data_IF_048904156724
#
_entry.id   IF_048904156724
#
_cell.length_a   1.000
_cell.length_b   1.000
_cell.length_c   1.000
_cell.angle_alpha   90.00
_cell.angle_beta   90.00
_cell.angle_gamma   90.00
#
_symmetry.space_group_name_H-M   'P 1'
#
loop_
_entity.id
_entity.type
_entity.pdbx_description
1 polymer ?
#
# COMPACT_ATOMS: atom_id res chain seq x y z
N UNK A 1 11.87 12.72 -10.69
CA UNK A 1 12.29 14.22 -9.66
C UNK A 1 13.44 13.32 -9.25
N UNK A 2 13.42 12.24 -8.13
CA UNK A 2 14.48 11.76 -7.53
C UNK A 2 16.05 11.46 -7.70
N UNK A 3 16.08 11.82 -9.18
CA UNK A 3 17.70 11.43 -9.50
C UNK A 3 18.25 12.94 -9.33
N UNK A 4 16.86 13.91 -9.60
CA UNK A 4 17.45 15.31 -10.09
C UNK A 4 17.42 15.94 -8.81
N UNK A 5 16.73 15.69 -7.64
CA UNK A 5 17.13 15.79 -6.12
C UNK A 5 18.24 14.99 -6.02
N UNK A 6 19.04 13.78 -5.82
CA UNK A 6 19.82 13.32 -5.31
C UNK A 6 21.35 14.05 -6.21
N UNK A 7 21.32 14.47 -7.53
CA UNK A 7 22.28 14.92 -8.39
C UNK A 7 22.61 16.34 -7.50
N UNK A 8 21.72 17.37 -7.59
CA UNK A 8 21.76 18.60 -7.05
C UNK A 8 22.13 18.35 -5.63
N UNK A 9 22.16 17.42 -4.59
CA UNK A 9 21.86 17.20 -3.52
C UNK A 9 23.80 16.70 -3.10
N UNK A 10 24.29 16.19 -3.86
CA UNK A 10 25.03 16.13 -4.09
C UNK A 10 26.35 16.92 -4.31
N UNK A 11 25.91 17.58 -5.59
CA UNK A 11 26.75 18.79 -6.35
C UNK A 11 26.70 20.06 -5.67
N UNK A 12 25.98 20.30 -4.81
CA UNK A 12 25.44 21.77 -3.74
C UNK A 12 26.29 21.33 -2.33
N UNK A 13 26.44 19.81 -2.15
CA UNK A 13 27.00 19.04 -0.90
C UNK A 13 25.87 19.47 0.28
N UNK A 14 24.74 19.53 -0.19
CA UNK A 14 23.69 19.61 1.00
C UNK A 14 23.80 18.66 2.84
N UNK A 15 23.22 18.99 3.30
CA UNK A 15 23.75 18.08 4.48
C UNK A 15 22.40 17.50 4.72
N UNK A 16 21.98 16.75 5.53
CA UNK A 16 20.83 16.06 6.82
C UNK A 16 19.69 16.02 6.17
N UNK A 17 19.68 15.87 4.75
CA UNK A 17 18.30 15.51 4.32
C UNK A 17 17.85 14.36 4.21
N UNK A 18 16.44 14.92 5.45
CA UNK A 18 15.59 13.55 5.48
C UNK A 18 14.94 13.58 4.42
N UNK A 19 14.70 12.19 3.85
CA UNK A 19 13.68 11.95 3.17
C UNK A 19 12.55 10.79 3.51
N UNK A 20 11.31 11.53 3.65
CA UNK A 20 10.23 10.72 4.58
C UNK A 20 9.41 10.41 3.06
N UNK A 21 9.01 8.83 3.87
CA UNK A 21 8.47 8.23 2.65
C UNK A 21 7.78 6.51 2.91
N UNK A 22 6.85 6.03 1.83
CA UNK A 22 6.45 4.77 2.32
C UNK A 22 6.92 3.96 1.37
N UNK A 23 6.80 2.83 0.60
CA UNK A 23 7.29 1.96 -0.23
C UNK A 23 7.15 3.32 -1.64
N UNK A 24 8.52 3.06 -2.56
CA UNK A 24 8.92 3.53 -3.42
C UNK A 24 9.23 2.60 -4.34
N UNK A 25 8.44 2.85 -5.65
CA UNK A 25 8.63 2.22 -6.71
C UNK A 25 10.62 2.41 -7.46
N UNK A 26 11.08 2.30 -8.04
CA UNK A 26 12.00 2.32 -8.88
C UNK A 26 13.30 2.80 -7.91
N UNK A 27 14.11 3.19 -8.51
CA UNK A 27 15.40 3.02 -7.52
C UNK A 27 15.42 4.47 -6.82
N UNK A 28 15.81 4.16 -5.72
CA UNK A 28 16.45 5.43 -4.71
C UNK A 28 17.71 5.73 -4.65
N UNK A 29 18.36 6.62 -5.22
CA UNK A 29 19.73 7.09 -5.86
C UNK A 29 20.07 7.72 -4.32
N UNK A 30 19.13 8.29 -3.77
CA UNK A 30 19.40 9.05 -2.64
C UNK A 30 20.25 8.02 -1.56
N UNK A 31 20.18 6.90 -1.77
CA UNK A 31 20.29 5.80 -0.69
C UNK A 31 21.02 5.21 -1.29
N UNK A 32 22.26 5.65 -2.15
CA UNK A 32 23.99 4.95 -2.54
C UNK A 32 24.46 5.33 -0.80
N UNK A 33 25.37 5.13 -0.91
CA UNK A 33 26.86 5.07 0.00
C UNK A 33 27.57 6.20 -0.21
N UNK A 34 27.48 7.22 -1.38
CA UNK A 34 28.40 8.15 -1.47
C UNK A 34 27.36 9.49 -0.93
N UNK A 35 25.99 8.98 -1.15
CA UNK A 35 24.73 10.33 0.00
C UNK A 35 24.66 10.05 1.26
N UNK A 36 25.51 9.13 2.05
CA UNK A 36 25.51 9.05 3.23
C UNK A 36 26.22 11.01 3.98
N UNK A 37 25.19 11.15 4.63
CA UNK A 37 25.50 12.55 5.29
C UNK A 37 24.36 13.66 4.50
N UNK A 38 24.59 13.45 3.33
CA UNK A 38 23.45 14.11 2.72
C UNK A 38 22.17 14.04 2.64
N UNK A 39 21.66 12.46 2.84
CA UNK A 39 20.57 11.95 2.31
C UNK A 39 20.30 10.93 3.95
N UNK A 40 19.24 11.28 4.17
CA UNK A 40 19.39 10.10 4.70
C UNK A 40 17.29 9.70 4.36
N UNK A 41 17.67 8.58 3.84
CA UNK A 41 16.01 7.80 4.28
C UNK A 41 15.33 7.40 5.13
N UNK A 42 13.84 8.12 5.61
CA UNK A 42 13.10 7.79 6.73
C UNK A 42 11.71 7.01 6.11
N UNK A 43 11.68 6.10 5.97
CA UNK A 43 10.76 4.97 5.66
C UNK A 43 9.92 4.92 7.04
N UNK A 44 9.01 5.04 6.60
CA UNK A 44 7.38 4.39 6.88
C UNK A 44 7.18 3.07 6.64
N UNK A 45 7.32 2.89 5.80
CA UNK A 45 7.31 1.56 4.89
C UNK A 45 8.38 1.16 4.08
N UNK A 46 8.97 -0.20 4.10
CA UNK A 46 10.27 0.06 3.38
C UNK A 46 10.15 -0.75 1.58
N UNK A 47 10.44 -0.49 0.82
CA UNK A 47 10.63 -1.11 -0.55
C UNK A 47 12.17 -1.78 -0.41
N UNK A 48 12.10 -2.30 -1.42
CA UNK A 48 13.19 -3.31 -1.62
C UNK A 48 14.58 -2.23 -2.02
N UNK A 49 14.84 -0.94 -2.63
CA UNK A 49 15.56 -0.22 -2.84
C UNK A 49 16.53 0.13 -1.49
N UNK A 50 15.44 0.03 -0.72
CA UNK A 50 16.26 0.68 0.75
C UNK A 50 16.29 0.17 1.63
N UNK A 51 16.32 -0.99 1.56
CA UNK A 51 16.68 -2.26 2.83
C UNK A 51 18.34 -2.61 2.88
N UNK A 52 19.43 -2.58 1.51
CA UNK A 52 20.78 -2.04 1.92
C UNK A 52 21.04 -1.08 2.82
N UNK A 53 20.39 0.19 2.28
CA UNK A 53 21.17 1.62 3.58
C UNK A 53 20.18 1.11 4.80
N UNK A 54 19.33 0.58 4.96
CA UNK A 54 19.05 0.41 6.21
C UNK A 54 19.97 -0.62 6.96
N UNK A 55 19.68 -1.83 6.49
CA UNK A 55 21.11 -2.83 7.18
C UNK A 55 22.03 -1.84 7.03
N UNK A 56 22.72 -1.38 6.79
CA UNK A 56 24.43 -0.92 6.68
C UNK A 56 24.20 0.64 7.46
N UNK A 57 22.98 1.05 8.31
CA UNK A 57 22.78 2.22 8.88
C UNK A 57 22.79 3.62 8.81
N UNK A 58 22.22 3.39 7.35
CA UNK A 58 22.43 5.06 6.16
C UNK A 58 20.94 5.50 6.52
N UNK A 59 20.19 4.36 6.49
CA UNK A 59 18.73 4.78 6.25
C UNK A 59 18.25 4.45 7.85
N UNK A 60 16.14 4.65 7.94
CA UNK A 60 15.70 4.44 9.13
C UNK A 60 14.74 3.94 8.31
N UNK A 61 14.26 2.97 9.58
CA UNK A 61 12.92 2.45 9.20
C UNK A 61 12.14 2.60 10.47
N UNK A 62 11.24 3.39 10.25
CA UNK A 62 9.71 3.87 11.54
C UNK A 62 8.99 2.38 11.54
N UNK A 63 8.21 1.83 12.82
CA UNK A 63 7.54 1.11 12.70
C UNK A 63 6.43 1.77 13.16
N UNK A 64 5.35 2.22 12.06
CA UNK A 64 4.17 2.49 12.91
C UNK A 64 2.52 1.93 12.04
N UNK A 65 1.74 1.94 12.62
CA UNK A 65 0.25 1.82 11.52
C UNK A 65 0.55 2.77 10.55
N UNK A 66 -0.08 2.12 9.25
CA UNK A 66 -0.44 2.46 7.84
C UNK A 66 -1.73 4.03 8.02
N UNK A 67 -2.24 3.60 9.26
CA UNK A 67 -3.62 4.41 9.47
C UNK A 67 -3.17 5.41 10.60
N UNK A 68 -1.76 5.62 10.69
CA UNK A 68 -1.65 6.10 12.09
C UNK A 68 -0.38 7.40 11.27
N UNK A 69 0.18 6.87 9.97
CA UNK A 69 1.23 8.18 9.09
C UNK A 69 0.77 9.32 9.38
N UNK A 70 -0.52 9.86 9.13
CA UNK A 70 -1.08 11.32 9.04
C UNK A 70 -0.81 11.73 10.02
N UNK A 71 -1.14 11.07 11.54
CA UNK A 71 -0.89 11.74 12.38
C UNK A 71 0.25 12.32 12.51
N UNK A 72 1.79 12.15 12.26
CA UNK A 72 2.98 12.91 12.19
C UNK A 72 2.66 14.12 11.74
N UNK A 73 1.65 14.14 10.56
CA UNK A 73 1.92 15.38 10.32
C UNK A 73 0.89 16.45 10.63
N UNK A 74 -0.49 15.69 10.73
CA UNK A 74 -1.80 16.51 11.56
C UNK A 74 -1.14 16.98 12.54
N UNK A 75 -0.09 16.05 13.66
CA UNK A 75 0.37 16.75 15.11
C UNK A 75 2.22 17.44 14.58
N UNK A 76 1.82 17.88 13.79
CA UNK A 76 3.36 18.81 13.49
C UNK A 76 4.75 17.65 14.17
N UNK A 77 5.00 16.47 14.25
CA UNK A 77 5.82 15.50 14.65
C UNK A 77 6.65 15.82 13.43
N UNK A 78 6.52 15.70 12.37
CA UNK A 78 7.10 15.81 11.30
C UNK A 78 6.51 16.60 10.06
N UNK A 79 7.53 18.43 10.26
CA UNK A 79 7.17 18.84 9.33
C UNK A 79 7.83 19.47 8.02
N UNK A 80 7.52 18.64 7.31
CA UNK A 80 8.16 18.23 5.72
C UNK A 80 8.14 20.18 5.36
N UNK A 81 9.51 20.36 4.57
CA UNK A 81 9.85 21.24 3.96
C UNK A 81 9.12 22.03 2.68
N UNK A 82 9.95 20.07 1.89
CA UNK A 82 9.20 20.31 0.40
C UNK A 82 8.23 18.56 0.23
N UNK A 83 6.60 19.11 0.16
CA UNK A 83 6.19 17.82 -0.50
C UNK A 83 6.78 17.71 -2.48
N UNK A 84 7.31 16.10 -2.91
CA UNK A 84 7.31 15.56 -4.38
C UNK A 84 6.19 14.98 -4.45
N UNK A 85 4.99 15.27 -5.16
CA UNK A 85 4.37 14.30 -5.71
C UNK A 85 4.44 14.43 -7.35
N UNK A 86 3.43 13.21 -7.89
CA UNK A 86 2.95 13.27 -8.76
C UNK A 86 1.50 13.24 -9.12
N UNK A 87 1.58 13.99 -10.42
CA UNK A 87 -0.06 13.97 -10.47
C UNK A 87 -0.40 13.71 -12.07
N UNK A 88 -2.26 13.63 -12.06
CA UNK A 88 -2.32 14.01 -13.60
C UNK A 88 -2.18 15.26 -14.15
N UNK A 89 -2.86 16.10 -15.20
CA UNK A 89 -3.13 17.18 -15.96
C UNK A 89 -3.71 17.71 -15.49
N UNK A 90 -3.84 19.15 -15.44
CA UNK A 90 -5.02 19.83 -14.48
C UNK A 90 -6.35 19.76 -15.55
N UNK A 91 -7.40 19.43 -15.32
CA UNK A 91 -8.69 19.51 -15.88
C UNK A 91 -9.16 20.97 -16.50
N UNK A 92 -10.58 20.94 -17.25
CA UNK A 92 -10.87 22.29 -17.77
C UNK A 92 -11.31 23.17 -16.29
N UNK A 93 -11.30 22.87 -15.24
CA UNK A 93 -11.33 23.82 -13.93
C UNK A 93 -10.17 23.70 -13.06
N UNK A 94 -8.90 23.28 -13.32
CA UNK A 94 -7.65 23.27 -12.64
C UNK A 94 -7.13 22.87 -11.75
N UNK A 95 -8.24 21.28 -11.84
CA UNK A 95 -7.94 20.39 -10.44
C UNK A 95 -7.21 19.45 -11.45
N UNK A 96 -6.02 18.95 -10.62
CA UNK A 96 -5.17 17.60 -10.94
C UNK A 96 -5.62 16.47 -9.82
N UNK A 97 -5.11 15.24 -10.30
CA UNK A 97 -5.20 14.10 -9.27
C UNK A 97 -3.83 13.55 -9.19
N UNK A 98 -3.55 13.38 -7.50
CA UNK A 98 -2.76 12.35 -7.15
C UNK A 98 -2.78 11.01 -7.68
N UNK A 99 -3.81 10.23 -8.46
CA UNK A 99 -4.07 9.20 -9.14
C UNK A 99 -3.87 8.18 -8.52
N UNK A 100 -2.63 7.23 -8.19
CA UNK A 100 -2.47 5.94 -7.91
C UNK A 100 -2.31 5.83 -6.03
N UNK A 101 -1.92 7.27 -5.94
CA UNK A 101 -1.33 7.22 -4.48
C UNK A 101 -2.15 8.38 -3.39
N UNK A 102 -2.92 8.23 -2.92
CA UNK A 102 -3.59 9.46 -1.89
C UNK A 102 -3.16 8.97 -0.73
N UNK A 103 -3.16 8.05 -0.05
CA UNK A 103 -2.63 7.71 1.25
C UNK A 103 -2.26 8.59 2.34
N UNK A 104 -1.16 8.36 2.93
CA UNK A 104 -0.50 9.47 3.32
C UNK A 104 -0.13 10.52 3.09
N UNK A 105 0.38 10.59 1.58
CA UNK A 105 0.79 11.47 0.33
C UNK A 105 -0.18 13.06 0.90
N UNK A 106 -1.69 12.54 0.69
CA UNK A 106 -2.35 13.85 1.18
C UNK A 106 -2.05 14.72 2.42
N UNK A 107 -1.69 14.19 3.70
CA UNK A 107 -1.54 14.52 5.02
C UNK A 107 -0.34 15.44 4.89
N UNK A 108 1.26 14.55 3.78
CA UNK A 108 2.08 15.07 3.94
C UNK A 108 2.61 16.35 3.33
N UNK A 109 1.78 16.56 2.15
CA UNK A 109 1.84 17.13 1.27
C UNK A 109 0.56 18.95 1.63
N UNK A 110 -0.20 18.17 2.32
CA UNK A 110 -0.93 19.61 3.09
C UNK A 110 -0.17 20.17 4.46
N UNK A 111 0.57 19.48 4.72
CA UNK A 111 1.83 20.36 6.11
C UNK A 111 2.81 20.56 5.60
N UNK A 112 3.11 20.53 4.41
CA UNK A 112 4.29 20.62 3.31
C UNK A 112 4.27 22.38 3.18
N UNK A 113 5.65 23.13 3.25
CA UNK A 113 5.62 24.73 3.05
C UNK A 113 5.88 25.23 2.08
N UNK A 114 5.96 23.82 0.78
CA UNK A 114 6.36 23.93 -0.69
C UNK A 114 5.86 22.62 -1.50
N UNK A 115 5.06 23.01 -2.17
CA UNK A 115 4.53 21.35 -3.24
C UNK A 115 5.20 21.62 -4.69
N UNK A 116 6.15 20.62 -4.87
CA UNK A 116 6.51 20.25 -6.54
C UNK A 116 5.76 19.11 -6.97
N UNK A 117 5.47 19.68 -7.88
CA UNK A 117 4.73 18.78 -8.92
C UNK A 117 5.35 17.40 -10.04
N UNK A 118 5.16 16.46 -10.24
CA UNK A 118 5.83 16.34 -11.61
C UNK A 118 4.40 15.55 -12.29
N UNK A 119 3.56 16.99 -13.08
CA UNK A 119 2.57 16.37 -13.87
C UNK A 119 2.68 15.07 -15.33
N UNK A 120 2.17 14.37 -15.05
CA UNK A 120 2.11 13.71 -16.00
C UNK A 120 0.75 13.15 -16.67
N UNK A 121 0.68 12.76 -18.37
CA UNK A 121 -0.60 12.32 -18.87
C UNK A 121 -0.76 10.93 -18.39
N UNK A 122 0.07 10.39 -18.12
CA UNK A 122 -0.30 8.85 -17.80
C UNK A 122 -0.80 8.13 -16.31
N UNK A 123 -0.64 9.38 -15.41
CA UNK A 123 -1.35 9.36 -14.24
C UNK A 123 -2.58 9.10 -14.25
N UNK A 124 -3.60 8.55 -13.87
CA UNK A 124 -4.81 8.15 -13.89
C UNK A 124 -5.56 9.46 -13.10
N UNK A 125 -6.66 9.59 -13.58
CA UNK A 125 -7.32 10.59 -12.88
C UNK A 125 -8.58 9.98 -11.86
N UNK A 126 -7.93 10.14 -10.65
CA UNK A 126 -8.83 8.83 -9.63
C UNK A 126 -10.19 9.75 -8.83
N UNK A 127 -11.04 9.77 -8.51
CA UNK A 127 -11.94 9.96 -7.55
C UNK A 127 -11.59 10.17 -6.05
N UNK A 128 -12.16 10.85 -5.20
CA UNK A 128 -12.02 11.08 -3.82
C UNK A 128 -10.92 11.71 -3.65
N UNK A 129 -9.90 11.79 -2.50
CA UNK A 129 -9.25 12.80 -1.50
C UNK A 129 -7.92 12.71 -2.33
N UNK A 130 -7.37 12.42 -3.13
CA UNK A 130 -6.74 12.96 -4.66
C UNK A 130 -6.51 14.25 -5.19
N UNK A 131 -8.07 14.53 -5.23
CA UNK A 131 -8.11 15.92 -6.30
C UNK A 131 -7.33 17.18 -5.92
N UNK A 132 -6.42 17.87 -6.27
CA UNK A 132 -5.18 18.77 -5.72
C UNK A 132 -6.03 19.54 -7.10
N UNK A 133 -6.75 21.03 -6.46
CA UNK A 133 -6.29 22.47 -7.77
C UNK A 133 -4.68 23.09 -7.69
N UNK A 134 -4.80 23.66 -9.19
CA UNK A 134 -2.75 23.95 -9.38
C UNK A 134 -2.57 24.93 -8.84
N UNK A 135 -3.59 25.60 -8.22
CA UNK A 135 -2.96 26.85 -6.93
C UNK A 135 -2.30 26.43 -5.58
N UNK A 136 -2.29 25.19 -5.51
CA UNK A 136 -1.98 24.52 -4.40
C UNK A 136 -0.34 24.20 -4.58
N UNK A 137 -0.27 24.25 -6.28
CA UNK A 137 1.05 23.55 -6.41
C UNK A 137 2.04 24.94 -6.58
N UNK A 138 3.35 24.81 -5.78
CA UNK A 138 4.35 25.85 -6.02
C UNK A 138 5.28 25.66 -7.45
N UNK A 139 5.55 24.37 -7.35
CA UNK A 139 6.50 24.58 -8.64
C UNK A 139 6.02 22.70 -9.47
N UNK A 140 5.92 23.09 -10.80
CA UNK A 140 5.16 21.81 -11.95
C UNK A 140 6.28 21.52 -12.60
N UNK A 141 6.78 20.43 -13.01
CA UNK A 141 7.38 20.07 -14.11
C UNK A 141 6.45 19.26 -15.28
N UNK A 142 6.82 19.18 -16.38
CA UNK A 142 5.79 17.92 -17.28
C UNK A 142 6.67 16.90 -17.52
N UNK A 143 6.43 15.61 -17.10
CA UNK A 143 7.06 14.17 -17.39
C UNK A 143 5.90 13.73 -18.78
N UNK A 144 6.56 12.99 -19.70
CA UNK A 144 5.60 11.79 -20.22
C UNK A 144 6.28 10.50 -20.39
N UNK A 145 6.14 9.95 -19.40
CA UNK A 145 6.89 8.69 -18.74
C UNK A 145 5.32 7.57 -18.00
N UNK A 146 6.02 6.06 -18.29
CA UNK A 146 4.88 5.38 -17.69
C UNK A 146 4.89 4.92 -16.59
N UNK A 147 3.93 4.65 -15.43
CA UNK A 147 4.01 4.28 -14.48
C UNK A 147 4.94 3.09 -14.32
N UNK A 148 5.29 2.98 -13.07
CA UNK A 148 5.90 1.86 -12.60
C UNK A 148 4.78 0.97 -12.33
N UNK A 149 5.16 -0.45 -13.13
CA UNK A 149 4.27 -1.46 -13.55
C UNK A 149 4.84 -2.77 -12.57
N UNK A 150 4.00 -3.04 -11.78
CA UNK A 150 3.76 -4.25 -10.82
C UNK A 150 2.74 -6.02 -11.70
N UNK A 151 3.44 -6.87 -12.65
CA UNK A 151 3.11 -7.57 -12.93
C UNK A 151 3.39 -8.71 -11.71
N UNK A 152 2.20 -9.34 -11.20
CA UNK A 152 2.42 -10.78 -10.01
C UNK A 152 3.09 -12.05 -11.65
N UNK A 153 3.98 -12.74 -10.62
CA UNK A 153 3.76 -14.36 -11.50
C UNK A 153 2.55 -14.69 -11.26
N UNK A 154 2.42 -15.19 -12.13
CA UNK A 154 1.66 -16.73 -11.87
C UNK A 154 1.49 -17.69 -10.80
N UNK A 155 0.52 -17.56 -9.93
CA UNK A 155 0.56 -18.38 -8.77
C UNK A 155 1.11 -19.99 -9.01
N UNK A 156 1.74 -20.11 -7.68
CA UNK A 156 2.09 -21.78 -7.73
C UNK A 156 1.00 -22.91 -7.32
N UNK A 157 0.75 -24.30 -7.87
CA UNK A 157 -0.03 -24.60 -6.98
C UNK A 157 -0.56 -24.74 -5.73
N UNK A 158 0.79 -24.56 -4.64
CA UNK A 158 0.71 -24.63 -3.53
C UNK A 158 -0.18 -22.76 -3.13
N UNK A 159 -0.05 -22.18 -4.05
CA UNK A 159 -0.78 -20.82 -3.86
C UNK A 159 -2.32 -20.76 -4.95
N UNK A 160 -2.65 -21.43 -5.60
CA UNK A 160 -3.84 -21.92 -5.82
C UNK A 160 -4.44 -22.45 -5.16
N UNK A 161 -4.10 -23.62 -4.38
CA UNK A 161 -4.84 -24.32 -3.41
C UNK A 161 -4.80 -23.47 -2.08
N UNK A 162 -4.12 -22.69 -1.32
CA UNK A 162 -4.06 -21.71 -0.41
C UNK A 162 -5.83 -20.65 -1.17
N UNK A 163 -5.91 -19.69 -2.20
CA UNK A 163 -6.65 -19.60 -2.83
C UNK A 163 -8.02 -20.25 -2.93
N UNK A 164 -8.04 -21.16 -3.36
CA UNK A 164 -9.05 -21.91 -3.39
C UNK A 164 -9.86 -22.28 -2.25
N UNK A 165 -8.79 -22.84 -0.90
CA UNK A 165 -9.11 -22.61 -0.04
C UNK A 165 -10.01 -21.82 1.15
N UNK A 166 -9.44 -20.43 0.74
CA UNK A 166 -10.21 -19.22 0.72
C UNK A 166 -11.06 -18.96 0.37
N UNK A 167 -11.32 -19.03 -0.81
CA UNK A 167 -12.78 -18.39 -1.67
C UNK A 167 -13.80 -19.32 -1.00
N UNK A 168 -13.61 -20.57 -1.18
CA UNK A 168 -14.79 -21.86 -1.31
C UNK A 168 -15.11 -22.27 0.02
N UNK A 169 -14.17 -21.71 1.15
CA UNK A 169 -14.65 -21.78 3.02
C UNK A 169 -15.12 -20.74 3.88
N UNK A 170 -14.50 -19.75 2.91
CA UNK A 170 -14.10 -18.70 4.10
C UNK A 170 -14.78 -17.06 3.49
N UNK A 171 -14.51 -17.69 1.81
CA UNK A 171 -15.34 -15.95 1.47
C UNK A 171 -17.04 -16.27 0.99
N UNK A 172 -17.91 -15.34 1.51
CA UNK A 172 -19.11 -15.00 1.54
C UNK A 172 -19.51 -14.22 0.63
N UNK A 173 -20.97 -14.44 -0.63
CA UNK A 173 -21.67 -13.99 -0.66
C UNK A 173 -21.88 -12.57 -0.12
N UNK A 174 -22.16 -11.44 -0.80
CA UNK A 174 -22.22 -9.83 -0.11
C UNK A 174 -20.74 -9.38 0.50
N UNK A 175 -19.74 -10.69 0.85
CA UNK A 175 -18.92 -9.97 1.84
C UNK A 175 -17.57 -8.68 1.43
N UNK A 176 -17.71 -7.87 2.07
CA UNK A 176 -16.55 -6.76 1.43
C UNK A 176 -14.80 -7.00 1.60
N UNK A 177 -14.18 -7.43 1.08
CA UNK A 177 -12.32 -7.84 0.48
C UNK A 177 -11.45 -7.03 1.00
N UNK A 178 -10.81 -7.02 1.69
CA UNK A 178 -9.49 -6.56 1.64
C UNK A 178 -8.35 -7.61 1.47
N UNK A 179 -7.49 -7.23 0.30
CA UNK A 179 -6.44 -7.57 0.19
C UNK A 179 -5.70 -6.98 -0.33
N UNK A 180 -4.08 -7.40 -0.35
CA UNK A 180 -2.92 -6.73 -1.02
C UNK A 180 -2.91 -7.71 -2.48
N UNK A 181 -1.37 -7.07 -2.75
CA UNK A 181 -0.70 -7.41 -4.24
C UNK A 181 -0.01 -8.77 -4.00
N UNK A 182 -0.23 -9.44 -4.59
CA UNK A 182 0.54 -10.66 -5.19
C UNK A 182 0.23 -12.40 -5.43
N UNK A 183 0.86 -13.17 -5.34
CA UNK A 183 0.31 -14.38 -6.51
C UNK A 183 -0.77 -14.81 -4.68
N UNK A 184 -0.98 -14.99 -3.41
CA UNK A 184 -1.77 -15.37 -2.84
C UNK A 184 -3.32 -14.63 -2.77
N UNK A 185 -3.31 -13.20 -3.27
CA UNK A 185 -4.54 -12.37 -3.39
C UNK A 185 -5.01 -12.93 -4.31
N UNK A 186 -4.04 -12.81 -5.41
CA UNK A 186 -4.47 -12.92 -7.27
C UNK A 186 -4.70 -14.67 -7.43
N UNK A 187 -4.68 -15.69 -5.91
CA UNK A 187 -5.33 -16.82 -6.39
C UNK A 187 -6.62 -16.60 -5.57
N UNK A 188 -6.69 -15.81 -4.59
CA UNK A 188 -7.85 -15.74 -4.15
C UNK A 188 -8.71 -15.33 -4.77
N UNK A 189 -8.43 -14.12 -5.80
CA UNK A 189 -9.54 -13.44 -6.86
C UNK A 189 -10.39 -14.22 -7.67
N UNK A 190 -8.59 -15.10 -8.44
CA UNK A 190 -9.39 -16.15 -9.33
C UNK A 190 -10.21 -17.11 -9.13
N UNK A 191 -10.45 -17.62 -7.98
CA UNK A 191 -11.26 -18.54 -7.39
C UNK A 191 -12.65 -17.93 -6.76
N UNK A 192 -12.49 -16.93 -7.22
CA UNK A 192 -14.44 -15.84 -6.63
C UNK A 192 -15.29 -15.44 -7.82
N UNK A 193 -15.42 -15.99 -8.92
CA UNK A 193 -15.71 -15.86 -10.29
C UNK A 193 -17.20 -16.39 -10.12
N UNK A 194 -17.39 -17.12 -9.04
CA UNK A 194 -18.77 -17.73 -8.95
C UNK A 194 -19.54 -16.73 -7.19
N UNK A 195 -19.16 -16.08 -6.67
CA UNK A 195 -19.59 -15.26 -5.81
C UNK A 195 -20.21 -13.91 -5.99
N UNK A 196 -21.25 -13.35 -5.56
CA UNK A 196 -22.39 -12.50 -5.89
C UNK A 196 -22.24 -11.49 -4.69
N UNK A 197 -22.32 -10.41 -5.11
CA UNK A 197 -22.47 -8.83 -4.43
C UNK A 197 -21.43 -8.42 -3.51
N UNK A 198 -19.93 -8.84 -4.31
CA UNK A 198 -18.86 -8.58 -2.76
C UNK A 198 -18.95 -7.06 -3.56
N UNK A 199 -17.83 -6.71 -2.01
CA UNK A 199 -17.52 -5.49 -2.06
C UNK A 199 -15.83 -5.25 -1.89
N UNK A 200 -15.05 -3.97 -2.12
CA UNK A 200 -13.82 -4.06 -2.02
C UNK A 200 -14.04 -2.34 -0.77
N UNK A 201 -13.11 -3.10 -0.17
CA UNK A 201 -12.40 -1.24 0.84
C UNK A 201 -11.24 -2.19 1.34
N UNK A 202 -10.19 -1.43 0.43
CA UNK A 202 -9.52 -2.42 0.76
C UNK A 202 -7.93 -1.40 0.76
N UNK A 203 -6.64 -1.07 1.59
CA UNK A 203 -5.48 0.05 0.91
C UNK A 203 -5.49 -0.06 -0.01
N UNK A 204 -5.32 -1.27 -0.89
CA UNK A 204 -4.79 -1.30 -2.48
C UNK A 204 -5.42 -2.71 -2.74
N UNK A 205 -5.82 -2.47 -4.46
CA UNK A 205 -6.41 -3.74 -5.17
C UNK A 205 -5.45 -4.25 -6.34
N UNK A 206 -5.38 -5.74 -6.45
CA UNK A 206 -4.89 -5.83 -7.91
C UNK A 206 -5.70 -6.04 -8.76
N UNK A 207 -5.39 -6.26 -9.87
CA UNK A 207 -5.90 -6.69 -11.79
C UNK A 207 -7.24 -7.74 -11.34
N UNK A 208 -7.10 -8.30 -10.53
CA UNK A 208 -8.02 -9.56 -10.58
C UNK A 208 -9.45 -8.90 -9.63
N UNK A 209 -9.45 -7.46 -9.15
CA UNK A 209 -10.35 -6.97 -9.07
C UNK A 209 -11.59 -6.74 -10.26
N UNK A 210 -10.25 -6.51 -11.22
CA UNK A 210 -11.51 -5.81 -12.78
C UNK A 210 -11.69 -7.15 -12.97
N UNK A 211 -11.64 -8.00 -13.55
CA UNK A 211 -12.10 -9.59 -14.06
C UNK A 211 -13.63 -9.52 -13.10
N UNK A 212 -13.36 -9.94 -11.73
CA UNK A 212 -14.34 -9.96 -11.07
C UNK A 212 -15.80 -8.62 -11.31
N UNK A 213 -15.51 -7.78 -11.19
CA UNK A 213 -16.05 -6.47 -11.44
C UNK A 213 -16.72 -6.48 -13.20
N UNK A 214 -16.17 -6.99 -14.02
CA UNK A 214 -16.77 -7.32 -15.25
C UNK A 214 -17.37 -8.77 -15.28
N UNK A 215 -17.50 -9.41 -14.57
CA UNK A 215 -17.86 -10.71 -14.46
C UNK A 215 -19.62 -10.62 -13.30
N UNK A 216 -19.60 -8.87 -12.83
CA UNK A 216 -20.36 -8.77 -12.13
C UNK A 216 -20.47 -9.26 -10.50
N UNK A 217 -19.49 -10.05 -9.88
CA UNK A 217 -19.63 -10.91 -8.84
C UNK A 217 -19.12 -9.54 -7.90
N UNK A 218 -18.36 -8.70 -8.23
CA UNK A 218 -18.14 -6.65 -7.52
C UNK A 218 -19.07 -5.61 -7.48
N UNK A 219 -19.53 -5.63 -6.89
CA UNK A 219 -21.01 -5.10 -7.11
C UNK A 219 -20.72 -3.44 -6.01
N UNK A 220 -20.10 -3.97 -4.66
CA UNK A 220 -20.44 -3.20 -4.01
C UNK A 220 -21.53 -2.95 -3.23
N UNK A 221 -22.71 -3.18 -3.44
CA UNK A 221 -23.91 -3.40 -3.46
C UNK A 221 -24.73 -3.18 -1.77
N UNK A 222 -24.08 -4.42 -1.01
CA UNK A 222 -24.04 -4.63 0.20
C UNK A 222 -23.18 -3.73 1.35
N UNK A 223 -22.02 -2.89 0.68
CA UNK A 223 -21.38 -2.06 1.64
C UNK A 223 -22.21 -1.10 2.51
N UNK A 224 -22.07 -0.70 3.31
CA UNK A 224 -22.66 -0.29 4.32
C UNK A 224 -22.64 1.66 3.97
N UNK A 225 -21.42 1.82 4.13
CA UNK A 225 -20.66 3.23 3.15
C UNK A 225 -20.12 2.97 2.03
N UNK A 226 -19.94 3.79 1.37
CA UNK A 226 -18.85 3.80 -0.35
C UNK A 226 -20.01 2.63 -0.81
N UNK A 227 -21.89 2.85 -0.63
CA UNK A 227 -22.02 1.40 -1.33
C UNK A 227 -21.93 1.39 -3.29
N UNK A 228 -21.97 0.89 -3.33
CA UNK A 228 -21.81 1.19 -5.12
C UNK A 228 -20.23 1.54 -5.43
N UNK A 229 -19.37 1.73 -4.49
CA UNK A 229 -17.70 2.06 -5.05
C UNK A 229 -16.98 1.15 -4.27
N UNK A 230 -16.11 0.95 -5.27
CA UNK A 230 -15.02 0.17 -4.63
C UNK A 230 -13.86 1.53 -4.24
N UNK A 231 -13.38 1.12 -2.60
CA UNK A 231 -12.77 1.72 -2.02
C UNK A 231 -11.46 1.34 -1.71
N UNK A 232 -9.93 2.53 -2.27
CA UNK A 232 -8.76 2.18 -2.44
C UNK A 232 -8.18 3.31 -1.39
N UNK A 233 -6.22 3.17 -0.68
CA UNK A 233 -5.91 4.24 -0.60
C UNK A 233 -4.64 4.95 -1.33
N UNK A 234 -3.92 3.95 -2.21
CA UNK A 234 -3.17 3.03 -3.56
C UNK A 234 -3.20 2.12 -3.79
N UNK A 235 -2.48 2.09 -5.54
CA UNK A 235 -2.38 1.39 -6.40
C UNK A 235 -1.20 1.59 -6.79
N UNK A 236 -0.79 -0.28 -6.94
CA UNK A 236 0.26 -0.60 -8.21
C UNK A 236 -0.37 -1.65 -8.55
N UNK A 237 -0.06 -1.61 -10.38
CA UNK A 237 -0.32 -3.00 -10.48
C UNK A 237 0.01 -2.95 -12.26
N UNK A 238 -0.74 -3.05 -13.15
CA UNK A 238 -0.42 -3.06 -14.56
C UNK A 238 -0.94 -1.73 -15.27
N UNK A 239 -1.00 -1.39 -16.66
CA UNK A 239 -1.47 -0.44 -17.41
C UNK A 239 -3.07 -0.65 -16.82
N UNK A 240 -3.47 -1.88 -17.36
CA UNK A 240 -4.75 -2.09 -17.13
C UNK A 240 -5.92 -2.19 -16.15
N UNK A 241 -4.96 -1.47 -14.88
CA UNK A 241 -5.17 -1.05 -13.05
C UNK A 241 -5.55 0.35 -13.92
N UNK A 242 -4.25 0.86 -14.31
CA UNK A 242 -4.65 2.03 -14.14
C UNK A 242 -5.52 2.40 -15.32
N UNK A 243 -5.57 2.28 -16.38
CA UNK A 243 -6.99 2.38 -17.09
C UNK A 243 -7.92 2.26 -16.94
N UNK A 244 -8.04 1.56 -15.79
CA UNK A 244 -9.69 0.83 -15.06
C UNK A 244 -9.59 1.91 -14.45
N UNK A 245 -8.93 2.68 -13.18
CA UNK A 245 -9.25 3.23 -12.51
C UNK A 245 -9.45 5.11 -13.17
N UNK A 246 -8.73 5.01 -14.44
CA UNK A 246 -8.70 6.20 -14.72
C UNK A 246 -10.11 7.47 -15.17
N UNK A 247 -10.46 7.71 -14.45
CA UNK A 247 -11.94 8.68 -14.87
C UNK A 247 -13.26 7.88 -14.48
N UNK A 248 -13.28 6.77 -13.46
CA UNK A 248 -13.87 5.58 -13.38
C UNK A 248 -14.75 5.90 -12.20
N UNK A 249 -16.14 6.63 -12.21
CA UNK A 249 -16.74 6.95 -10.69
C UNK A 249 -16.93 5.16 -10.07
N UNK A 250 -16.84 4.61 -10.24
CA UNK A 250 -16.83 2.99 -9.30
C UNK A 250 -15.95 2.93 -8.26
N UNK A 251 -14.38 3.80 -8.48
CA UNK A 251 -13.12 3.79 -7.74
C UNK A 251 -13.51 4.86 -7.09
N UNK A 252 -13.21 5.04 -5.86
CA UNK A 252 -12.75 6.22 -4.78
C UNK A 252 -11.25 5.83 -3.96
N UNK A 253 -10.43 6.66 -4.13
CA UNK A 253 -8.89 6.66 -3.99
C UNK A 253 -9.12 7.78 -2.32
N UNK A 254 -8.98 7.03 -1.12
CA UNK A 254 -9.12 7.44 -0.16
C UNK A 254 -8.46 8.18 0.81
N UNK A 255 -7.87 8.94 1.76
CA UNK A 255 -6.51 9.29 2.43
C UNK A 255 -6.47 7.81 3.79
N UNK A 256 -5.10 7.16 4.20
CA UNK A 256 -5.01 6.04 4.45
C UNK A 256 -6.00 5.94 6.27
N UNK A 257 -5.86 7.22 6.52
CA UNK A 257 -6.70 6.94 8.35
C UNK A 257 -7.50 7.09 8.17
N UNK A 258 -8.34 7.08 7.20
CA UNK A 258 -10.00 6.90 6.57
C UNK A 258 -10.17 5.45 6.56
N UNK A 259 -9.32 4.85 5.26
CA UNK A 259 -9.45 3.13 4.86
C UNK A 259 -8.65 2.58 5.68
N UNK A 260 -7.98 3.09 6.30
CA UNK A 260 -7.70 1.78 7.28
C UNK A 260 -7.71 1.92 8.84
N UNK A 261 -8.74 2.88 8.95
CA UNK A 261 -9.55 3.00 10.34
C UNK A 261 -10.01 1.50 10.63
N UNK A 262 -9.61 0.77 11.89
CA UNK A 262 -10.38 0.16 12.29
C UNK A 262 -11.79 0.11 12.71
N UNK A 263 -12.39 1.69 12.82
CA UNK A 263 -13.61 1.91 12.91
C UNK A 263 -14.84 1.95 12.09
N UNK A 264 -13.40 1.87 10.52
CA UNK A 264 -14.54 2.17 9.47
C UNK A 264 -14.76 0.77 8.75
N UNK A 265 -13.69 -0.03 8.77
CA UNK A 265 -13.21 -1.42 8.74
C UNK A 265 -14.28 -2.27 9.01
N UNK A 266 -14.45 -2.09 10.46
CA UNK A 266 -15.73 -2.89 11.39
C UNK A 266 -17.04 -2.81 10.98
N UNK A 267 -17.01 -1.39 9.96
CA UNK A 267 -18.32 -1.22 9.58
C UNK A 267 -18.99 -1.80 8.41
N UNK A 268 -17.77 -2.64 7.82
CA UNK A 268 -18.01 -3.64 6.41
C UNK A 268 -18.81 -4.55 6.92
N UNK A 269 -19.60 -5.21 5.79
CA UNK A 269 -20.46 -6.43 6.31
C UNK A 269 -19.44 -7.30 5.21
N UNK A 270 -19.19 -8.57 6.29
CA UNK A 270 -18.39 -9.62 6.37
C UNK A 270 -17.54 -9.30 5.64
N UNK A 271 -16.58 -8.39 6.60
CA UNK A 271 -15.29 -7.91 6.65
C UNK A 271 -13.94 -8.94 6.64
N UNK A 272 -13.61 -9.03 4.80
CA UNK A 272 -12.81 -10.47 4.80
C UNK A 272 -11.23 -9.65 4.36
N UNK A 273 -11.01 -9.73 5.37
CA UNK A 273 -9.14 -8.97 5.76
C UNK A 273 -8.01 -10.79 4.94
N UNK A 274 -7.37 -10.45 3.91
CA UNK A 274 -6.98 -11.43 3.62
C UNK A 274 -5.26 -10.85 3.60
N UNK A 275 -4.54 -11.55 4.12
CA UNK A 275 -2.90 -11.00 4.50
C UNK A 275 -2.11 -12.26 4.36
N UNK A 276 -0.68 -11.90 3.90
CA UNK A 276 0.06 -13.06 3.52
C UNK A 276 1.34 -12.52 4.85
N UNK A 277 2.24 -13.46 5.45
CA UNK A 277 3.19 -13.04 6.36
C UNK A 277 4.00 -14.03 6.07
N UNK A 278 5.43 -13.61 6.54
CA UNK A 278 6.77 -14.10 6.30
C UNK A 278 7.21 -15.40 7.05
N UNK A 279 6.23 -15.67 8.80
CA UNK A 279 6.29 -17.00 9.73
C UNK A 279 5.29 -16.70 10.59
N UNK A 280 5.26 -18.03 11.23
CA UNK A 280 4.40 -18.36 12.16
C UNK A 280 4.66 -19.09 13.09
N UNK A 281 4.24 -18.58 14.81
CA UNK A 281 5.09 -19.33 15.72
C UNK A 281 3.88 -20.64 16.59
N UNK A 282 4.04 -21.76 16.92
CA UNK A 282 3.28 -22.20 17.81
C UNK A 282 2.35 -21.41 18.64
N UNK A 283 2.90 -20.62 18.69
CA UNK A 283 1.83 -19.74 19.91
C UNK A 283 1.05 -18.31 19.34
N UNK A 284 0.81 -18.45 17.66
CA UNK A 284 -0.12 -17.72 17.22
C UNK A 284 0.91 -16.68 16.57
N UNK A 285 2.15 -15.82 17.14
CA UNK A 285 2.79 -14.41 16.67
C UNK A 285 2.87 -14.78 15.19
N UNK A 286 2.60 -13.93 14.34
CA UNK A 286 2.82 -13.77 12.96
C UNK A 286 4.06 -12.25 13.07
N UNK A 287 4.55 -12.98 12.13
CA UNK A 287 6.15 -11.94 11.60
C UNK A 287 5.69 -11.93 10.13
N UNK A 288 5.35 -10.48 9.76
CA UNK A 288 5.21 -9.97 8.33
C UNK A 288 5.77 -9.05 7.49
N UNK A 289 7.03 -8.57 8.70
CA UNK A 289 7.80 -7.40 8.17
C UNK A 289 9.35 -7.72 8.33
N UNK A 290 10.13 -8.70 9.09
CA UNK A 290 11.47 -8.90 9.22
C UNK A 290 11.95 -10.44 8.76
N UNK A 291 13.09 -10.58 9.05
CA UNK A 291 14.03 -12.10 8.79
C UNK A 291 14.66 -11.92 9.92
N UNK A 292 14.40 -12.38 10.89
CA UNK A 292 14.91 -11.98 12.40
C UNK A 292 14.94 -10.59 12.55
N UNK A 293 16.79 -9.67 13.07
CA UNK A 293 16.88 -8.32 13.13
C UNK A 293 16.79 -7.93 11.53
N UNK A 294 16.78 -8.80 10.64
CA UNK A 294 16.47 -7.64 9.12
C UNK A 294 15.38 -7.30 9.02
N UNK A 295 15.25 -5.91 9.01
CA UNK A 295 13.80 -5.81 8.19
C UNK A 295 13.65 -5.86 6.87
N UNK A 296 12.93 -6.40 6.33
CA UNK A 296 12.07 -6.39 4.85
C UNK A 296 11.11 -5.50 4.40
N UNK A 297 10.27 -4.99 4.95
CA UNK A 297 9.08 -3.99 4.73
C UNK A 297 8.75 -3.05 6.02
N UNK A 298 7.10 -3.27 6.66
CA UNK A 298 6.76 -2.41 7.52
C UNK A 298 5.25 -3.66 7.90
N UNK A 299 4.87 -3.26 9.33
CA UNK A 299 3.29 -4.51 9.61
C UNK A 299 2.53 -3.63 8.30
N UNK A 300 2.66 -2.31 8.07
CA UNK A 300 1.52 -1.46 7.05
C UNK A 300 0.03 -2.28 7.45
N UNK A 301 -0.61 -1.91 6.89
CA UNK A 301 -2.19 -1.79 7.68
C UNK A 301 -2.57 -3.22 8.02
N UNK A 302 -1.70 -4.30 7.30
CA UNK A 302 -1.93 -5.87 7.82
C UNK A 302 -2.78 -5.66 9.65
N UNK A 303 -2.25 -4.99 10.06
CA UNK A 303 -2.56 -5.19 11.89
C UNK A 303 -4.36 -4.18 11.54
N UNK A 304 -4.54 -3.16 10.84
CA UNK A 304 -5.84 -2.46 10.56
C UNK A 304 -6.60 -2.79 10.80
N UNK A 305 -6.42 -3.69 9.49
CA UNK A 305 -7.41 -4.45 8.75
C UNK A 305 -8.19 -6.11 9.07
N UNK A 306 -6.64 -6.62 9.65
CA UNK A 306 -7.33 -7.87 10.80
C UNK A 306 -8.08 -7.54 11.57
N UNK A 307 -7.65 -6.66 12.76
CA UNK A 307 -7.96 -5.75 14.17
C UNK A 307 -9.57 -5.87 13.06
N UNK A 308 -9.67 -4.49 12.23
CA UNK A 308 -11.09 -4.21 11.65
C UNK A 308 -12.20 -5.08 11.59
N UNK A 309 -11.76 -6.48 10.81
CA UNK A 309 -12.03 -7.29 10.62
C UNK A 309 -12.91 -8.61 11.19
N UNK A 310 -12.15 -8.89 12.69
CA UNK A 310 -12.21 -9.19 13.93
C UNK A 310 -13.16 -8.44 14.61
N UNK A 311 -13.23 -6.94 14.62
CA UNK A 311 -13.97 -6.08 15.70
C UNK A 311 -15.14 -5.84 14.90
N UNK A 312 -15.64 -6.52 13.62
CA UNK A 312 -16.69 -6.33 12.27
C UNK A 312 -18.18 -6.35 13.28
N UNK A 313 -19.06 -5.58 12.93
CA UNK A 313 -20.43 -4.90 14.12
C UNK A 313 -20.93 -5.74 13.45
N UNK A 314 -20.93 -6.40 12.22
CA UNK A 314 -22.56 -8.08 12.33
C UNK A 314 -21.38 -9.48 12.61
N UNK A 315 -20.18 -9.27 13.40
CA UNK A 315 -19.97 -10.64 13.89
C UNK A 315 -19.71 -11.85 12.69
N UNK A 316 -19.28 -11.13 11.60
CA UNK A 316 -19.06 -11.97 10.72
C UNK A 316 -17.39 -11.74 10.00
N UNK A 317 -17.33 -10.91 10.26
CA UNK A 317 -15.53 -10.46 9.98
C UNK A 317 -14.83 -11.76 9.67
N UNK A 318 -13.90 -11.55 8.84
CA UNK A 318 -12.65 -12.73 9.00
C UNK A 318 -11.52 -12.63 8.92
N UNK A 319 -10.62 -12.21 9.69
CA UNK A 319 -9.34 -12.12 9.53
C UNK A 319 -8.75 -13.69 9.17
N UNK A 320 -7.86 -13.45 8.07
CA UNK A 320 -6.96 -14.09 7.50
C UNK A 320 -5.57 -14.14 7.27
N UNK A 321 -4.70 -14.95 8.01
CA UNK A 321 -3.34 -15.02 7.38
C UNK A 321 -3.28 -16.10 6.26
N UNK A 322 -2.33 -15.57 5.65
CA UNK A 322 -2.05 -17.06 5.01
C UNK A 322 -0.70 -17.10 4.33
N UNK A 323 -0.20 -18.35 4.31
CA UNK A 323 1.46 -18.74 3.54
C UNK A 323 1.45 -19.78 3.13
N UNK A 324 2.37 -20.07 2.48
CA UNK A 324 3.20 -21.25 2.18
C UNK A 324 3.88 -21.82 3.50
N UNK A 325 3.00 -23.74 3.48
CA UNK A 325 3.86 -23.55 4.78
C UNK A 325 5.70 -23.97 5.10
N UNK A 326 5.77 -23.68 3.71
CA UNK A 326 7.46 -23.98 3.30
C UNK A 326 7.94 -22.82 2.83
N UNK A 327 9.39 -22.09 2.65
CA UNK A 327 10.00 -21.59 1.67
C UNK A 327 10.06 -22.25 0.53
N UNK A 328 10.70 -21.62 -0.34
CA UNK A 328 11.60 -22.62 -1.88
C UNK A 328 12.43 -22.96 -1.33
N UNK A 329 13.44 -23.06 -0.29
CA UNK A 329 14.46 -23.76 0.17
C UNK A 329 13.57 -25.32 0.95
N UNK A 330 12.66 -25.08 1.09
CA UNK A 330 11.80 -26.24 2.16
C UNK A 330 12.03 -25.90 3.43
N UNK A 331 12.59 -24.65 3.91
CA UNK A 331 12.31 -24.44 5.15
C UNK A 331 11.03 -23.72 6.18
N UNK A 332 10.40 -24.73 6.98
CA UNK A 332 9.48 -24.41 7.27
C UNK A 332 8.86 -23.02 7.85
N UNK A 333 8.08 -22.47 7.52
CA UNK A 333 7.45 -21.07 7.92
C UNK A 333 6.65 -21.47 9.24
N UNK A 334 6.01 -22.57 9.46
CA UNK A 334 5.57 -22.62 10.93
C UNK A 334 6.93 -22.95 11.80
N UNK A 335 7.00 -22.04 12.93
CA UNK A 335 8.35 -22.35 13.85
C UNK A 335 7.78 -22.59 14.90
N UNK A 336 8.61 -23.35 15.92
CA UNK A 336 8.15 -23.22 17.14
C UNK A 336 8.17 -21.47 18.01
N UNK A 337 9.10 -20.85 17.66
CA UNK A 337 9.20 -19.48 17.91
C UNK A 337 9.40 -18.50 16.68
N UNK A 338 9.39 -17.73 16.51
CA UNK A 338 9.77 -17.01 15.59
C UNK A 338 11.02 -16.70 15.47
N UNK A 339 11.57 -16.21 14.36
CA UNK A 339 13.47 -15.68 14.31
C UNK A 339 13.84 -14.98 15.21
N UNK A 340 14.58 -15.29 16.02
CA UNK A 340 15.58 -13.99 17.27
C UNK A 340 15.92 -12.99 16.39
N UNK A 341 15.07 -12.15 17.07
CA UNK A 341 16.53 -10.94 16.57
C UNK A 341 17.67 -11.14 16.88
N UNK A 342 18.79 -10.65 15.95
CA UNK A 342 20.05 -11.11 16.22
C UNK A 342 20.76 -10.93 17.28
N UNK A 343 20.99 -11.30 18.69
CA UNK A 343 21.77 -11.54 19.65
C UNK A 343 20.37 -11.65 21.07
N UNK A 344 20.67 -12.58 21.36
CA UNK A 344 19.96 -12.73 23.32
C UNK A 344 20.59 -11.55 23.97
N UNK A 345 20.07 -10.36 24.18
CA UNK A 345 20.78 -9.59 25.45
C UNK A 345 20.36 -10.52 27.08
N UNK A 346 21.39 -11.44 26.99
CA UNK A 346 21.24 -11.81 28.49
C UNK A 346 22.26 -11.09 28.82
#
# INVERSE_FOLDING_TARGET
MLKGMTEVGKKKKLKDVRVCHMHTEGPAPYCAPECDGIFRSFSFFMGGNVRKAVAEGRGDALPIFLSEIPILFYKKIIEPTYAVIQVSPPDQHGYCSLGTSVDCVRAGMSHSKIIVAQVNPNMPRTFGDGIIHISHIDYACKVDQPLPTHGGQPPTEVEKQIGKNIAENLVEDGATLQMGIGSIPDAVLACLHDHKDLGIHSEMFAGGVIDLVNRGCVTNNKKKIHKGRIVGSFLIGTQALYDFVDNNPFVEMLVVDYVNSTKIVSQMPKMTAINSCIEVDLTGQVNSDSIGTRMYSGFGGQVDFIRGAAEGFDGKGKPIIAMPSTTNKGESKIAPICKPDSKRWY
#
